data_IF_819364285512
#
_entry.id   IF_819364285512
#
_cell.length_a   1.000
_cell.length_b   1.000
_cell.length_c   1.000
_cell.angle_alpha   90.00
_cell.angle_beta   90.00
_cell.angle_gamma   90.00
#
_symmetry.space_group_name_H-M   'P 1'
#
loop_
_entity.id
_entity.type
_entity.pdbx_description
1 polymer ?
#
# COMPACT_ATOMS: atom_id res chain seq x y z
N UNK A 1 5.26 -32.47 -5.44
CA UNK A 1 6.18 -31.03 -4.94
C UNK A 1 4.22 -30.47 -4.10
N UNK A 2 4.89 -30.15 -2.69
CA UNK A 2 3.49 -29.91 -2.06
C UNK A 2 3.35 -28.54 -1.16
N UNK A 3 2.44 -28.58 -1.76
CA UNK A 3 1.48 -26.76 -1.75
C UNK A 3 0.37 -26.83 -0.62
N UNK A 4 0.77 -26.16 0.59
CA UNK A 4 -0.07 -25.69 1.33
C UNK A 4 -0.67 -24.34 1.68
N UNK A 5 -2.28 -24.31 1.78
CA UNK A 5 -2.48 -23.12 1.52
C UNK A 5 -3.57 -22.31 2.52
N UNK A 6 -3.45 -21.34 2.90
CA UNK A 6 -4.57 -20.62 3.87
C UNK A 6 -5.01 -18.89 3.37
N UNK A 7 -6.08 -19.32 3.34
CA UNK A 7 -6.88 -18.07 3.37
C UNK A 7 -7.90 -17.72 4.25
N UNK A 8 -8.37 -16.86 4.53
CA UNK A 8 -9.62 -16.47 5.75
C UNK A 8 -10.91 -16.83 4.98
N UNK A 9 -12.10 -17.33 5.65
CA UNK A 9 -13.20 -18.24 5.33
C UNK A 9 -13.79 -16.99 4.52
N UNK A 10 -14.30 -17.24 3.72
CA UNK A 10 -15.19 -16.07 2.91
C UNK A 10 -14.60 -15.54 1.39
N UNK A 11 -13.02 -16.00 1.52
CA UNK A 11 -12.47 -15.29 0.22
C UNK A 11 -12.58 -16.48 -1.03
N UNK A 12 -12.53 -16.04 -2.07
CA UNK A 12 -13.12 -16.78 -3.44
C UNK A 12 -12.02 -17.23 -3.92
N UNK A 13 -11.32 -18.55 -3.14
CA UNK A 13 -10.38 -19.07 -3.31
C UNK A 13 -10.16 -20.21 -4.41
N UNK A 14 -11.23 -20.80 -4.42
CA UNK A 14 -11.28 -22.08 -5.39
C UNK A 14 -10.92 -21.71 -6.35
N UNK A 15 -10.81 -20.42 -7.62
CA UNK A 15 -10.35 -20.07 -8.19
C UNK A 15 -8.82 -20.22 -8.27
N UNK A 16 -8.10 -19.48 -7.21
CA UNK A 16 -6.94 -19.51 -7.08
C UNK A 16 -6.15 -21.23 -7.61
N UNK A 17 -6.75 -22.08 -6.49
CA UNK A 17 -6.26 -22.84 -6.40
C UNK A 17 -6.21 -23.90 -8.22
N UNK A 18 -7.51 -23.78 -9.07
CA UNK A 18 -7.32 -24.23 -10.33
C UNK A 18 -6.28 -23.48 -11.10
N UNK A 19 -5.90 -22.34 -11.20
CA UNK A 19 -5.23 -21.55 -11.87
C UNK A 19 -3.51 -21.55 -11.21
N UNK A 20 -3.71 -22.36 -10.09
CA UNK A 20 -2.28 -23.14 -9.59
C UNK A 20 -1.96 -24.41 -9.98
N UNK A 21 -3.06 -25.00 -10.22
CA UNK A 21 -3.40 -25.94 -10.98
C UNK A 21 -2.38 -26.69 -12.49
N UNK A 22 -3.25 -25.49 -12.98
CA UNK A 22 -2.94 -24.88 -14.73
C UNK A 22 -1.43 -24.76 -14.29
N UNK A 23 -0.90 -23.85 -13.85
CA UNK A 23 0.42 -23.36 -13.38
C UNK A 23 1.66 -24.34 -12.98
N UNK A 24 1.03 -25.17 -12.58
CA UNK A 24 1.73 -26.29 -11.64
C UNK A 24 1.42 -27.61 -11.55
N UNK A 25 0.88 -27.88 -12.75
CA UNK A 25 -0.06 -29.42 -12.84
C UNK A 25 0.81 -30.91 -12.00
N UNK A 26 2.11 -30.34 -11.93
CA UNK A 26 2.88 -31.46 -10.72
C UNK A 26 3.06 -31.60 -9.12
N UNK A 27 2.35 -30.30 -8.78
CA UNK A 27 2.05 -29.89 -7.75
C UNK A 27 0.45 -29.73 -7.01
N UNK A 28 0.76 -30.55 -5.69
CA UNK A 28 -0.33 -31.27 -4.91
C UNK A 28 -0.42 -29.93 -3.80
N UNK A 29 -1.88 -29.70 -4.24
CA UNK A 29 -2.80 -28.42 -3.19
C UNK A 29 -3.61 -28.41 -2.51
N UNK A 30 -3.24 -28.23 -1.21
CA UNK A 30 -4.78 -28.30 -0.51
C UNK A 30 -4.60 -27.60 0.50
N UNK A 31 -5.67 -26.92 1.32
CA UNK A 31 -5.55 -26.20 1.94
C UNK A 31 -5.36 -27.04 3.71
N UNK A 32 -4.82 -25.70 4.20
CA UNK A 32 -4.51 -25.97 5.61
C UNK A 32 -6.01 -26.07 6.62
N UNK A 33 -5.95 -27.09 7.39
CA UNK A 33 -7.25 -26.97 8.44
C UNK A 33 -6.12 -27.41 9.77
N UNK A 34 -7.00 -26.78 11.08
CA UNK A 34 -6.56 -27.43 12.43
C UNK A 34 -6.37 -28.69 12.42
N UNK A 35 -4.85 -28.53 13.18
CA UNK A 35 -4.41 -30.10 13.49
C UNK A 35 -3.53 -30.72 12.19
N UNK A 36 -3.58 -30.41 10.64
CA UNK A 36 -3.07 -30.71 9.82
C UNK A 36 -1.09 -30.17 9.69
N UNK A 37 -0.57 -31.06 10.08
CA UNK A 37 0.75 -31.49 10.42
C UNK A 37 1.78 -32.26 9.30
N UNK A 38 0.79 -32.45 8.14
CA UNK A 38 1.30 -32.81 6.89
C UNK A 38 2.50 -32.25 6.21
N UNK A 39 3.48 -32.48 6.21
CA UNK A 39 4.79 -32.22 5.20
C UNK A 39 4.41 -31.26 4.01
N UNK A 40 4.52 -29.83 4.06
CA UNK A 40 4.56 -29.41 2.48
C UNK A 40 5.98 -28.82 2.55
N UNK A 41 6.33 -28.53 0.74
CA UNK A 41 7.31 -27.80 0.36
C UNK A 41 7.14 -26.35 0.30
N UNK A 42 5.75 -26.15 0.13
CA UNK A 42 5.79 -24.25 0.05
C UNK A 42 4.60 -24.16 0.83
N UNK A 43 4.38 -23.04 2.06
CA UNK A 43 3.18 -22.56 2.06
C UNK A 43 2.79 -20.75 0.92
N UNK A 44 1.62 -21.19 0.91
CA UNK A 44 0.59 -19.79 0.42
C UNK A 44 -0.23 -19.07 1.60
N UNK A 45 0.05 -18.01 1.48
CA UNK A 45 -1.14 -17.71 2.95
C UNK A 45 -1.27 -16.19 2.62
N UNK A 46 -2.47 -15.93 3.47
CA UNK A 46 -2.84 -14.76 3.53
C UNK A 46 -3.71 -14.68 5.03
N UNK A 47 -3.03 -13.98 6.06
CA UNK A 47 -3.12 -13.26 7.65
C UNK A 47 -3.70 -14.95 8.03
N UNK A 48 -2.54 -16.04 7.99
CA UNK A 48 -2.29 -17.06 8.54
C UNK A 48 -2.81 -17.41 9.73
N UNK A 49 -3.52 -18.62 10.99
CA UNK A 49 -3.15 -18.60 12.27
C UNK A 49 -1.88 -18.52 12.79
N UNK A 50 -1.55 -18.53 13.92
CA UNK A 50 0.04 -19.36 13.96
C UNK A 50 -0.20 -20.42 14.07
N UNK A 51 -0.62 -21.26 14.53
CA UNK A 51 -0.82 -22.77 14.40
C UNK A 51 -0.32 -23.14 13.40
N UNK A 52 -0.68 -22.50 11.83
CA UNK A 52 -0.15 -23.25 10.59
C UNK A 52 1.30 -23.36 10.51
N UNK A 53 2.04 -22.25 10.99
CA UNK A 53 3.27 -22.01 10.61
C UNK A 53 4.29 -22.31 11.87
N UNK A 54 3.91 -22.69 12.86
CA UNK A 54 4.55 -22.90 13.93
C UNK A 54 5.52 -24.27 13.84
N UNK A 55 6.38 -24.32 14.08
CA UNK A 55 7.37 -25.38 14.11
C UNK A 55 7.74 -25.90 12.20
N UNK A 56 6.86 -24.99 11.37
CA UNK A 56 7.63 -25.72 9.97
C UNK A 56 8.38 -25.71 9.58
N UNK A 57 9.86 -26.16 10.22
CA UNK A 57 10.97 -26.36 9.29
C UNK A 57 11.55 -27.06 8.40
N UNK A 58 10.40 -27.66 7.75
CA UNK A 58 9.93 -28.57 6.30
C UNK A 58 9.59 -27.43 4.96
N UNK A 59 9.64 -26.75 5.52
CA UNK A 59 9.18 -25.45 4.35
C UNK A 59 10.23 -24.69 3.88
N UNK A 60 10.52 -25.02 2.53
CA UNK A 60 11.50 -24.56 1.67
C UNK A 60 11.28 -22.76 1.41
N UNK A 61 10.07 -22.45 1.35
CA UNK A 61 9.43 -21.01 1.57
C UNK A 61 8.15 -20.62 2.14
N UNK A 62 7.83 -19.79 2.71
CA UNK A 62 6.34 -18.84 2.66
C UNK A 62 6.21 -17.96 1.71
N UNK A 63 5.53 -17.92 1.00
CA UNK A 63 4.45 -17.10 -0.07
C UNK A 63 3.31 -16.42 0.78
N UNK A 64 3.91 -14.69 0.92
CA UNK A 64 2.08 -13.87 1.36
C UNK A 64 1.77 -13.09 0.17
N UNK A 65 0.56 -13.67 0.28
CA UNK A 65 -0.82 -13.36 -0.79
C UNK A 65 -0.91 -12.00 -1.08
N UNK A 66 0.21 -11.08 -0.82
CA UNK A 66 0.22 -9.65 -0.87
C UNK A 66 1.19 -8.53 -0.90
N UNK A 67 1.19 -7.19 -0.74
CA UNK A 67 2.48 -6.75 -1.22
C UNK A 67 2.90 -6.55 0.50
N UNK A 68 1.57 -6.42 1.31
CA UNK A 68 1.76 -5.41 2.94
C UNK A 68 1.92 -7.06 3.48
N UNK A 69 3.35 -6.76 4.76
CA UNK A 69 3.76 -8.05 4.98
C UNK A 69 3.60 -7.62 6.27
N UNK A 70 2.67 -6.88 7.06
CA UNK A 70 3.09 -6.76 8.09
C UNK A 70 1.87 -7.52 9.41
N UNK A 71 0.61 -7.87 8.96
CA UNK A 71 0.14 -8.80 9.11
C UNK A 71 0.66 -10.76 10.00
N UNK A 72 1.63 -10.80 8.65
CA UNK A 72 2.05 -12.05 8.93
C UNK A 72 3.36 -11.72 9.58
N UNK A 73 4.71 -10.82 9.69
CA UNK A 73 5.42 -10.26 10.65
C UNK A 73 4.49 -10.59 12.34
N UNK A 74 3.31 -10.07 12.74
CA UNK A 74 3.02 -10.29 14.12
C UNK A 74 3.21 -11.77 14.26
N UNK A 75 3.14 -12.26 13.49
CA UNK A 75 2.66 -13.82 14.21
C UNK A 75 4.51 -14.31 14.78
N UNK A 76 5.53 -13.38 15.16
CA UNK A 76 6.43 -13.34 15.69
C UNK A 76 7.35 -15.29 15.52
N UNK A 77 7.38 -15.40 17.09
CA UNK A 77 8.41 -16.82 16.97
C UNK A 77 7.07 -18.18 16.02
N UNK A 78 5.90 -17.95 16.01
CA UNK A 78 5.10 -18.88 15.15
C UNK A 78 5.97 -18.30 13.40
N UNK A 79 6.85 -17.76 12.97
CA UNK A 79 7.29 -17.79 11.74
C UNK A 79 8.00 -18.62 12.00
N UNK A 80 8.66 -19.91 11.03
CA UNK A 80 10.01 -20.92 11.35
C UNK A 80 11.44 -20.13 10.89
N UNK A 81 11.89 -20.29 12.03
CA UNK A 81 13.39 -20.09 11.26
C UNK A 81 13.97 -20.39 10.32
N UNK A 82 14.56 -19.51 9.90
CA UNK A 82 15.63 -20.06 8.51
C UNK A 82 14.75 -20.38 7.29
N UNK A 83 13.47 -20.24 7.38
CA UNK A 83 12.44 -20.46 6.15
C UNK A 83 12.28 -18.88 5.64
N UNK A 84 12.28 -18.85 4.50
CA UNK A 84 12.33 -17.25 3.91
C UNK A 84 11.02 -17.26 3.54
N UNK A 85 10.53 -15.35 3.74
CA UNK A 85 9.13 -15.26 3.54
C UNK A 85 9.61 -14.59 2.75
N UNK A 86 8.67 -14.29 1.65
CA UNK A 86 8.33 -13.96 -0.30
C UNK A 86 7.31 -12.98 -0.30
N UNK A 87 7.60 -12.25 -0.29
CA UNK A 87 5.84 -11.31 -0.89
C UNK A 87 5.83 -11.37 -2.19
N UNK A 88 4.41 -11.10 -2.93
CA UNK A 88 4.31 -10.24 -3.89
C UNK A 88 4.71 -8.93 -4.68
N UNK A 89 5.33 -8.52 -5.03
CA UNK A 89 5.58 -7.22 -5.12
C UNK A 89 4.95 -6.26 -5.67
N UNK A 90 4.25 -6.85 -7.14
CA UNK A 90 3.27 -5.82 -8.28
C UNK A 90 2.15 -6.69 -7.74
N UNK A 91 1.50 -7.69 -8.51
CA UNK A 91 0.95 -8.55 -8.72
C UNK A 91 -0.87 -8.17 -9.04
N UNK A 92 -0.43 -7.10 -10.03
CA UNK A 92 -1.28 -6.42 -10.72
C UNK A 92 -2.00 -5.30 -9.81
N UNK A 93 -1.04 -5.00 -8.64
CA UNK A 93 -1.40 -3.82 -7.94
C UNK A 93 -1.29 -2.45 -8.11
N UNK A 94 -0.18 -2.45 -8.99
CA UNK A 94 0.61 -0.93 -9.05
C UNK A 94 -0.11 0.08 -10.29
N UNK A 95 -0.30 -0.83 -11.63
CA UNK A 95 -1.13 -0.09 -11.98
C UNK A 95 -2.68 0.64 -11.44
N UNK A 96 -3.37 -0.51 -10.34
CA UNK A 96 -4.34 0.24 -9.99
C UNK A 96 -4.08 0.94 -9.38
N UNK A 97 -3.05 0.89 -8.27
CA UNK A 97 -2.71 2.10 -6.98
C UNK A 97 -2.24 3.41 -7.75
N UNK A 98 -1.42 3.00 -9.45
CA UNK A 98 -1.47 3.99 -9.87
C UNK A 98 -2.86 5.04 -10.69
N UNK A 99 -3.70 4.71 -11.01
CA UNK A 99 -5.06 4.71 -11.52
C UNK A 99 -5.81 6.11 -10.25
N UNK A 100 -5.81 4.81 -9.08
CA UNK A 100 -6.50 5.30 -7.96
C UNK A 100 -5.70 6.60 -7.03
N UNK A 101 -4.12 7.16 -7.37
CA UNK A 101 -3.67 8.61 -6.73
C UNK A 101 -3.77 9.08 -7.87
N UNK A 102 -3.67 8.79 -8.97
CA UNK A 102 -3.78 9.73 -10.29
C UNK A 102 -5.32 10.45 -10.02
N UNK A 103 -6.18 9.89 -9.98
CA UNK A 103 -7.72 9.93 -10.05
C UNK A 103 -7.84 10.66 -8.95
N UNK A 104 -7.00 10.84 -7.63
CA UNK A 104 -7.44 11.48 -6.54
C UNK A 104 -6.61 12.89 -6.49
N UNK A 105 -5.80 13.08 -7.08
CA UNK A 105 -4.78 13.79 -7.47
C UNK A 105 -5.31 14.73 -8.20
N UNK A 106 -5.82 14.41 -10.02
CA UNK A 106 -6.58 15.45 -10.30
C UNK A 106 -7.89 15.78 -10.09
N UNK A 107 -8.61 14.99 -9.27
CA UNK A 107 -9.74 15.28 -8.49
C UNK A 107 -9.55 16.68 -7.65
N UNK A 108 -8.14 16.81 -6.81
CA UNK A 108 -8.14 17.57 -6.07
C UNK A 108 -7.30 19.16 -6.87
N UNK A 109 -6.43 18.68 -8.22
CA UNK A 109 -5.98 19.63 -8.75
C UNK A 109 -7.10 20.44 -9.82
N UNK A 110 -7.83 19.67 -10.25
CA UNK A 110 -9.50 20.09 -10.89
C UNK A 110 -10.09 20.78 -10.15
N UNK A 111 -10.14 21.28 -8.86
CA UNK A 111 -11.60 21.64 -7.75
C UNK A 111 -12.44 20.75 -8.17
N UNK A 112 -12.59 19.24 -8.51
CA UNK A 112 -13.87 18.60 -8.43
C UNK A 112 -14.79 18.08 -7.57
N UNK A 113 -14.40 18.69 -6.48
CA UNK A 113 -14.94 18.79 -4.77
C UNK A 113 -15.89 19.90 -4.84
N UNK A 114 -15.59 20.62 -5.34
CA UNK A 114 -15.83 22.05 -4.80
C UNK A 114 -16.93 22.62 -6.51
N UNK A 115 -16.74 21.76 -7.44
CA UNK A 115 -17.65 21.69 -8.42
C UNK A 115 -18.74 20.52 -8.08
N UNK A 116 -18.57 19.68 -7.23
CA UNK A 116 -19.86 18.64 -6.60
C UNK A 116 -20.84 19.39 -6.10
N UNK A 117 -19.98 20.45 -4.86
CA UNK A 117 -20.62 20.76 -4.50
C UNK A 117 -21.67 22.66 -4.67
N UNK A 118 -20.71 22.61 -6.06
CA UNK A 118 -22.12 23.64 -6.70
C UNK A 118 -22.73 23.28 -7.42
N UNK A 119 -22.61 22.12 -8.18
CA UNK A 119 -23.55 21.59 -8.71
C UNK A 119 -24.96 20.73 -7.83
N UNK A 120 -24.37 20.38 -6.52
CA UNK A 120 -25.72 20.33 -5.82
C UNK A 120 -26.56 21.37 -5.12
N UNK A 121 -25.66 22.74 -5.28
CA UNK A 121 -26.49 24.23 -4.99
C UNK A 121 -27.14 24.94 -6.23
N UNK A 122 -27.02 24.20 -7.50
CA UNK A 122 -27.58 24.69 -9.02
C UNK A 122 -26.58 26.03 -9.34
N UNK A 123 -25.49 25.85 -8.75
CA UNK A 123 -24.39 27.32 -9.11
C UNK A 123 -23.62 27.07 -10.62
N UNK A 124 -23.35 27.50 -10.89
CA UNK A 124 -22.51 27.64 -12.44
C UNK A 124 -21.73 28.86 -12.46
N UNK A 125 -20.36 28.78 -11.48
CA UNK A 125 -19.49 29.40 -11.13
C UNK A 125 -17.91 28.77 -11.78
N UNK A 126 -17.28 29.22 -12.73
CA UNK A 126 -15.71 29.09 -12.85
C UNK A 126 -15.13 29.11 -11.57
N UNK A 127 -14.09 28.41 -11.06
CA UNK A 127 -13.34 29.08 -10.04
C UNK A 127 -11.80 29.12 -10.94
N UNK A 128 -11.00 29.90 -10.45
CA UNK A 128 -9.49 30.08 -10.73
C UNK A 128 -8.67 29.04 -11.43
N UNK A 129 -7.95 28.77 -12.43
CA UNK A 129 -7.35 27.43 -12.79
C UNK A 129 -6.08 27.92 -12.08
N UNK A 130 -5.84 26.30 -11.26
CA UNK A 130 -4.57 26.36 -10.51
C UNK A 130 -3.84 25.76 -11.39
N UNK A 131 -2.76 26.78 -10.23
CA UNK A 131 -0.82 26.44 -11.71
C UNK A 131 -0.39 25.11 -11.08
N UNK A 132 -0.25 24.46 -11.56
CA UNK A 132 0.74 23.15 -11.60
C UNK A 132 1.93 23.75 -11.14
N UNK A 133 2.30 24.69 -10.90
CA UNK A 133 4.12 24.99 -10.54
C UNK A 133 3.88 24.58 -8.91
N UNK A 134 2.76 25.32 -8.51
CA UNK A 134 2.42 25.51 -6.96
C UNK A 134 1.45 23.83 -6.19
N UNK A 135 1.57 22.56 -7.27
CA UNK A 135 0.64 21.87 -7.03
C UNK A 135 1.65 20.61 -6.58
N UNK A 136 3.03 20.83 -6.52
CA UNK A 136 4.34 20.01 -6.05
C UNK A 136 3.79 18.89 -5.60
N UNK A 137 3.49 17.08 -5.52
CA UNK A 137 3.34 15.68 -5.20
C UNK A 137 4.57 15.59 -4.39
N UNK A 138 4.09 14.69 -3.21
CA UNK A 138 5.52 14.15 -2.57
C UNK A 138 4.75 12.62 -2.47
N UNK A 139 6.04 11.83 -2.67
CA UNK A 139 5.50 10.43 -2.39
C UNK A 139 6.43 9.72 -1.90
N UNK A 140 5.66 9.24 -0.36
CA UNK A 140 6.45 8.69 0.71
C UNK A 140 6.66 7.48 0.17
N UNK A 141 7.68 6.73 -0.28
CA UNK A 141 8.02 5.51 -0.34
C UNK A 141 8.22 5.23 -1.86
N UNK A 142 9.46 5.10 -2.60
CA UNK A 142 9.84 5.10 -3.88
C UNK A 142 10.12 3.24 -4.31
N UNK A 143 9.45 2.73 -3.66
CA UNK A 143 9.15 1.18 -3.90
C UNK A 143 8.60 0.66 -5.26
N UNK A 144 8.06 -0.58 -5.61
CA UNK A 144 7.38 -0.72 -6.76
C UNK A 144 6.12 -0.23 -6.92
N UNK A 145 5.22 0.01 -6.04
CA UNK A 145 4.21 1.04 -6.60
C UNK A 145 4.71 2.32 -5.96
N UNK A 146 5.07 2.86 -5.61
CA UNK A 146 5.44 4.51 -5.40
C UNK A 146 6.43 4.87 -6.95
N UNK A 147 6.82 3.94 -6.97
CA UNK A 147 7.61 4.52 -8.14
C UNK A 147 6.24 4.50 -9.81
N UNK A 148 5.95 3.24 -9.40
CA UNK A 148 4.70 3.10 -10.17
C UNK A 148 3.99 4.27 -10.60
N UNK A 149 3.60 5.19 -9.30
CA UNK A 149 2.38 6.30 -9.39
C UNK A 149 3.38 7.31 -9.54
N UNK A 150 4.26 8.12 -9.36
CA UNK A 150 5.81 8.51 -9.63
C UNK A 150 5.43 8.68 -11.37
N UNK A 151 5.57 7.88 -12.11
CA UNK A 151 5.71 8.22 -13.29
C UNK A 151 4.08 8.02 -14.30
N UNK A 152 3.32 7.57 -13.82
CA UNK A 152 1.75 7.63 -14.04
C UNK A 152 1.80 9.82 -13.68
N UNK A 153 1.94 9.89 -12.82
CA UNK A 153 2.22 11.24 -12.39
C UNK A 153 2.83 12.12 -13.47
N UNK A 154 4.15 11.72 -13.99
CA UNK A 154 4.92 12.63 -14.07
C UNK A 154 4.31 12.77 -15.76
N UNK A 155 3.48 11.91 -16.37
CA UNK A 155 2.64 12.15 -17.37
C UNK A 155 2.10 13.38 -17.99
N UNK A 156 1.56 13.89 -16.39
CA UNK A 156 0.91 15.12 -16.28
C UNK A 156 1.23 16.38 -15.64
N UNK A 157 2.71 16.67 -15.71
CA UNK A 157 4.02 17.66 -15.95
C UNK A 157 3.16 18.25 -14.25
N UNK A 158 3.15 17.50 -13.16
CA UNK A 158 3.47 18.22 -11.88
C UNK A 158 4.65 18.07 -11.44
N UNK A 159 5.30 18.77 -10.81
CA UNK A 159 6.77 18.67 -10.28
C UNK A 159 6.56 17.63 -9.16
N UNK A 160 7.35 16.28 -9.02
CA UNK A 160 6.92 15.30 -8.02
C UNK A 160 8.62 15.16 -7.46
N UNK A 161 8.53 14.86 -5.92
CA UNK A 161 9.18 14.86 -4.97
C UNK A 161 8.34 13.09 -4.48
N UNK A 162 10.38 12.75 -4.62
CA UNK A 162 9.34 11.53 -3.58
C UNK A 162 11.05 11.30 -2.13
N UNK A 163 10.72 10.50 -1.63
CA UNK A 163 11.27 10.13 -0.08
C UNK A 163 11.21 8.61 -0.31
N UNK A 164 12.86 7.96 0.57
CA UNK A 164 13.25 6.55 0.13
C UNK A 164 14.08 6.41 1.23
N UNK A 165 14.97 5.23 1.71
CA UNK A 165 15.60 5.22 2.73
C UNK A 165 16.90 5.17 2.02
N UNK A 166 16.81 4.47 0.65
CA UNK A 166 17.81 4.26 -0.48
C UNK A 166 17.49 4.91 -1.67
N UNK A 167 18.62 5.74 -2.58
CA UNK A 167 18.91 6.79 -3.45
C UNK A 167 18.03 5.58 -4.57
N UNK A 168 17.11 6.26 -5.30
CA UNK A 168 16.52 6.30 -5.88
C UNK A 168 16.63 7.22 -7.42
N UNK A 169 16.66 6.37 -8.53
CA UNK A 169 16.93 7.62 -9.93
C UNK A 169 15.68 7.26 -10.61
N UNK A 170 14.42 7.77 -10.58
CA UNK A 170 13.22 7.69 -11.28
C UNK A 170 13.20 9.23 -12.13
N UNK A 171 12.74 9.28 -13.71
CA UNK A 171 13.21 10.26 -14.24
C UNK A 171 11.90 11.43 -13.62
N UNK A 172 11.85 13.03 -13.73
CA UNK A 172 11.42 13.65 -13.45
C UNK A 172 10.49 13.68 -11.81
N UNK A 173 11.47 12.39 -11.25
CA UNK A 173 11.13 13.30 -9.56
C UNK A 173 12.47 13.24 -9.11
N UNK A 174 12.52 14.16 -7.80
CA UNK A 174 13.66 14.55 -6.94
C UNK A 174 13.33 13.90 -5.77
N UNK A 175 14.19 12.89 -5.23
CA UNK A 175 14.65 12.22 -4.74
C UNK A 175 15.15 12.70 -3.41
N UNK A 176 14.46 12.46 -2.34
CA UNK A 176 15.54 12.80 -0.55
C UNK A 176 15.34 11.19 -0.38
N UNK A 177 16.67 11.63 0.66
CA UNK A 177 17.20 10.03 1.13
C UNK A 177 17.05 10.53 2.33
N UNK A 178 16.75 9.54 3.34
CA UNK A 178 16.82 8.85 4.47
C UNK A 178 16.27 10.18 5.74
N UNK A 179 16.66 9.66 6.42
CA UNK A 179 15.54 10.38 7.82
C UNK A 179 15.80 11.84 7.96
N UNK A 180 17.08 12.10 7.28
CA UNK A 180 17.64 13.45 7.80
C UNK A 180 16.94 14.51 7.00
N UNK A 181 16.39 13.79 5.22
CA UNK A 181 15.60 14.39 4.04
C UNK A 181 14.17 14.73 4.35
N UNK A 182 13.86 14.22 5.13
CA UNK A 182 12.12 14.34 5.64
C UNK A 182 11.59 15.19 5.47
N UNK A 183 11.98 16.16 6.59
CA UNK A 183 11.66 17.63 6.82
C UNK A 183 11.86 18.19 5.40
N UNK A 184 12.98 18.10 4.55
CA UNK A 184 13.08 18.74 3.64
C UNK A 184 12.01 18.28 2.35
N UNK A 185 11.99 17.14 2.20
CA UNK A 185 10.83 16.33 1.40
C UNK A 185 9.46 17.48 1.94
N UNK A 186 9.08 16.96 2.72
CA UNK A 186 7.47 17.34 3.63
C UNK A 186 7.63 19.03 2.91
N UNK A 187 8.55 19.54 3.00
CA UNK A 187 8.60 21.39 2.57
C UNK A 187 8.17 21.34 1.00
N UNK A 188 9.11 20.36 0.79
CA UNK A 188 8.73 20.94 -1.17
C UNK A 188 7.80 20.39 -1.45
N UNK A 189 6.49 19.49 -0.99
CA UNK A 189 5.47 18.73 -0.93
C UNK A 189 4.00 19.41 -0.82
N UNK A 190 3.36 19.92 -1.57
CA UNK A 190 1.91 20.13 -1.27
C UNK A 190 0.90 19.15 -1.20
N UNK A 191 0.68 17.83 -1.87
CA UNK A 191 0.35 16.57 -1.80
C UNK A 191 1.20 15.49 -1.10
N UNK A 192 0.29 14.74 -0.23
CA UNK A 192 1.51 14.62 0.09
C UNK A 192 0.61 12.58 -0.01
N UNK A 193 1.38 11.63 -0.58
CA UNK A 193 0.86 10.38 -0.99
C UNK A 193 1.76 9.56 0.08
N UNK A 194 1.04 8.69 0.95
CA UNK A 194 1.66 7.64 1.58
C UNK A 194 1.73 6.42 1.39
N UNK A 195 2.72 5.61 0.96
CA UNK A 195 2.50 4.20 -0.17
C UNK A 195 3.91 3.63 0.83
N UNK A 196 4.12 3.74 2.09
CA UNK A 196 5.35 2.95 3.03
C UNK A 196 4.67 1.79 3.90
N UNK A 197 5.47 1.12 3.69
CA UNK A 197 5.67 0.02 4.43
C UNK A 197 5.04 0.06 5.96
N UNK A 198 4.21 -0.21 6.44
CA UNK A 198 4.07 0.06 8.04
C UNK A 198 5.18 -0.64 9.20
N UNK A 199 5.70 -0.21 9.71
CA UNK A 199 6.90 -0.64 10.23
C UNK A 199 6.74 0.57 11.69
N UNK A 200 7.88 0.11 12.84
CA UNK A 200 7.85 0.90 14.11
C UNK A 200 8.16 2.54 13.95
N UNK A 201 9.46 2.59 12.69
CA UNK A 201 10.00 3.81 12.32
C UNK A 201 8.80 4.93 11.22
N UNK A 202 7.94 3.94 10.98
CA UNK A 202 7.22 4.19 9.88
C UNK A 202 5.39 5.07 10.15
N UNK A 203 5.39 4.50 11.39
CA UNK A 203 4.40 4.10 12.23
C UNK A 203 3.88 5.52 12.50
N UNK A 204 2.41 6.25 12.58
CA UNK A 204 2.15 7.57 12.73
C UNK A 204 3.52 8.03 12.17
N UNK A 205 3.69 8.75 10.95
CA UNK A 205 4.69 9.46 10.15
C UNK A 205 3.96 10.29 10.00
N UNK A 206 2.67 10.24 9.51
CA UNK A 206 1.57 11.33 8.82
C UNK A 206 0.97 11.80 10.18
N UNK A 207 1.81 12.95 11.09
CA UNK A 207 1.30 13.23 12.56
C UNK A 207 1.75 14.73 12.41
N UNK A 208 0.89 15.25 13.50
CA UNK A 208 0.94 17.47 13.10
C UNK A 208 1.79 17.84 12.56
N UNK A 209 3.07 17.44 13.36
CA UNK A 209 4.20 18.27 13.14
C UNK A 209 4.79 17.98 11.51
N UNK A 210 4.50 16.43 11.13
CA UNK A 210 5.10 16.49 9.88
C UNK A 210 4.15 16.89 8.51
N UNK A 211 2.93 16.79 8.98
CA UNK A 211 2.05 17.75 7.88
C UNK A 211 1.71 18.94 8.06
N UNK A 212 1.78 19.72 9.29
CA UNK A 212 2.26 21.38 9.44
C UNK A 212 3.35 21.89 8.20
N UNK A 213 4.46 21.10 8.02
CA UNK A 213 5.82 21.08 6.89
C UNK A 213 5.02 21.15 5.99
N UNK A 214 3.93 20.66 5.69
CA UNK A 214 3.72 20.61 4.13
C UNK A 214 3.51 21.95 3.42
N UNK A 215 3.44 22.08 2.12
CA UNK A 215 3.74 23.36 1.59
C UNK A 215 1.80 23.66 1.29
N UNK A 216 1.43 24.85 1.45
CA UNK A 216 -0.08 25.38 1.54
C UNK A 216 -0.05 26.33 0.26
N UNK A 217 -1.10 26.00 -0.45
CA UNK A 217 -1.32 27.06 -1.42
C UNK A 217 -2.56 27.71 -0.15
N UNK A 218 -3.50 28.59 -1.19
CA UNK A 218 -4.10 29.17 -0.65
C UNK A 218 -5.40 28.59 -0.12
N UNK A 219 -5.25 26.89 -0.15
CA UNK A 219 -6.39 25.98 0.62
C UNK A 219 -6.00 25.31 1.21
N UNK A 220 -4.84 25.28 1.53
CA UNK A 220 -4.31 24.13 2.65
C UNK A 220 -3.12 23.23 1.54
N UNK A 221 -2.37 21.98 2.52
CA UNK A 221 -2.36 20.72 1.81
C UNK A 221 -3.30 19.79 1.46
N UNK A 222 -2.89 18.55 0.92
CA UNK A 222 -3.64 17.33 0.52
C UNK A 222 -2.97 15.95 0.95
N UNK A 223 -3.68 15.46 1.58
CA UNK A 223 -2.99 14.04 1.93
C UNK A 223 -3.94 12.54 1.21
N UNK A 224 -3.39 11.85 0.45
CA UNK A 224 -3.44 10.62 -0.06
C UNK A 224 -2.68 9.45 0.95
N UNK A 225 -3.58 8.33 1.67
CA UNK A 225 -2.77 7.14 2.11
C UNK A 225 -3.72 5.75 1.53
N UNK A 226 -3.22 5.61 0.92
CA UNK A 226 -3.16 4.12 0.14
C UNK A 226 -1.94 2.98 0.97
N UNK A 227 -1.41 2.99 1.35
CA UNK A 227 -0.56 2.47 2.64
C UNK A 227 -1.25 1.35 3.14
N UNK A 228 -1.52 1.88 4.63
CA UNK A 228 -1.91 1.57 5.90
C UNK A 228 -2.27 2.65 6.86
N UNK A 229 -3.60 2.31 8.04
CA UNK A 229 -3.71 3.76 8.34
C UNK A 229 -3.13 3.86 9.38
N UNK A 230 -2.26 3.01 9.97
CA UNK A 230 -1.30 3.29 11.18
C UNK A 230 -0.15 4.52 10.52
N UNK A 231 -0.15 4.53 9.64
CA UNK A 231 0.80 5.92 9.43
C UNK A 231 0.12 7.34 9.88
N UNK A 232 -1.24 7.01 9.57
CA UNK A 232 -1.96 8.46 10.03
C UNK A 232 -2.08 8.78 11.17
N UNK A 233 -1.86 9.65 12.17
CA UNK A 233 -2.55 10.09 13.47
C UNK A 233 -3.80 11.18 13.11
N UNK A 234 -4.74 10.39 13.32
CA UNK A 234 -6.21 9.99 12.49
C UNK A 234 -6.61 11.43 13.59
N UNK A 235 -6.74 11.85 14.72
CA UNK A 235 -6.98 13.00 15.80
C UNK A 235 -5.90 14.64 15.05
N UNK A 236 -4.61 14.11 14.58
CA UNK A 236 -3.80 15.50 14.02
C UNK A 236 -4.36 15.81 12.73
N UNK A 237 -5.20 14.39 12.42
CA UNK A 237 -5.58 14.79 10.62
C UNK A 237 -7.19 15.14 10.90
N UNK A 238 -8.04 15.38 11.73
CA UNK A 238 -8.95 15.72 11.42
C UNK A 238 -8.91 17.21 12.30
N UNK A 239 -8.03 17.62 13.43
CA UNK A 239 -7.64 18.73 13.80
C UNK A 239 -7.18 19.53 12.73
N UNK A 240 -5.73 19.36 12.16
CA UNK A 240 -5.51 19.77 10.66
C UNK A 240 -6.46 20.28 9.47
N UNK A 241 -7.26 19.61 9.36
CA UNK A 241 -7.91 20.00 8.54
C UNK A 241 -9.47 20.85 8.53
N UNK A 242 -9.83 20.85 10.00
CA UNK A 242 -10.41 22.07 11.10
C UNK A 242 -9.52 23.57 11.21
N UNK A 243 -8.55 23.53 11.30
CA UNK A 243 -7.63 24.69 11.26
C UNK A 243 -7.41 25.00 9.94
N UNK A 244 -7.85 24.14 8.47
CA UNK A 244 -7.46 24.72 7.59
C UNK A 244 -5.76 24.66 6.86
N UNK A 245 -5.46 24.19 7.88
CA UNK A 245 -3.97 23.28 6.92
C UNK A 245 -4.14 22.25 6.28
N UNK A 246 -4.92 21.50 6.51
CA UNK A 246 -5.13 20.73 5.18
C UNK A 246 -6.26 20.62 4.64
N UNK A 247 -6.22 21.03 3.49
CA UNK A 247 -7.33 20.87 2.78
C UNK A 247 -8.47 20.17 2.32
N UNK A 248 -8.22 18.71 2.04
CA UNK A 248 -8.56 17.45 2.07
C UNK A 248 -7.88 16.19 2.36
N UNK A 249 -8.27 15.24 2.45
CA UNK A 249 -7.48 13.66 2.34
C UNK A 249 -8.67 12.90 1.38
N UNK A 250 -7.67 12.04 0.61
CA UNK A 250 -8.22 10.67 0.51
C UNK A 250 -7.69 9.49 0.90
N UNK A 251 -8.85 9.02 1.74
CA UNK A 251 -8.15 7.73 2.59
C UNK A 251 -8.68 6.36 2.27
N UNK A 252 -8.17 5.26 1.82
CA UNK A 252 -8.20 3.89 1.68
C UNK A 252 -8.05 3.14 2.30
N UNK A 253 -7.22 3.70 3.62
CA UNK A 253 -7.16 2.80 4.60
C UNK A 253 -7.25 3.63 6.08
N UNK A 254 -7.26 2.75 6.82
CA UNK A 254 -7.77 2.97 8.44
C UNK A 254 -7.15 2.70 9.44
N UNK A 255 -7.25 3.37 10.97
CA UNK A 255 -6.20 2.37 12.19
C UNK A 255 -6.90 0.99 12.54
N UNK A 256 -7.94 1.26 12.25
CA UNK A 256 -9.46 0.14 12.40
C UNK A 256 -10.25 -0.18 10.77
N UNK A 257 -9.93 -1.36 10.84
CA UNK A 257 -10.70 -1.68 9.43
C UNK A 257 -11.50 -2.86 9.89
N UNK A 258 -13.01 -2.69 9.53
CA UNK A 258 -13.51 -1.76 8.65
C UNK A 258 -13.93 -0.95 9.60
N UNK A 259 -13.84 0.67 9.09
CA UNK A 259 -14.21 1.95 9.58
C UNK A 259 -15.44 1.77 10.70
N UNK A 260 -15.14 1.72 11.95
CA UNK A 260 -16.31 1.93 12.53
C UNK A 260 -17.90 3.32 12.00
N UNK A 261 -18.77 2.66 12.41
CA UNK A 261 -20.15 3.71 12.06
C UNK A 261 -20.08 5.24 12.63
N UNK A 262 -19.34 5.09 14.05
CA UNK A 262 -19.39 6.02 14.50
C UNK A 262 -18.19 7.01 14.53
N UNK A 263 -17.46 6.82 13.58
CA UNK A 263 -16.09 7.40 13.34
C UNK A 263 -16.15 8.59 12.86
N UNK A 264 -15.66 9.65 13.50
CA UNK A 264 -15.80 11.18 12.88
C UNK A 264 -15.10 11.11 10.93
N UNK A 265 -14.70 11.02 10.39
CA UNK A 265 -14.22 10.68 9.59
C UNK A 265 -15.65 10.69 8.50
N UNK A 266 -16.51 9.78 8.59
CA UNK A 266 -17.83 9.60 7.75
C UNK A 266 -18.51 11.08 8.07
N UNK A 267 -18.43 11.76 9.01
CA UNK A 267 -18.98 13.38 9.14
C UNK A 267 -18.48 14.48 8.43
N UNK A 268 -16.56 14.39 7.97
CA UNK A 268 -15.82 15.35 7.65
C UNK A 268 -16.38 15.12 5.81
N UNK A 269 -16.79 16.22 4.97
CA UNK A 269 -16.66 16.66 4.03
C UNK A 269 -15.58 16.35 2.79
N UNK A 270 -14.29 16.57 3.43
CA UNK A 270 -13.15 16.84 2.87
C UNK A 270 -12.49 15.58 3.49
N UNK A 271 -13.26 14.51 3.50
CA UNK A 271 -12.17 13.43 3.71
C UNK A 271 -12.88 12.42 2.62
N UNK A 272 -12.38 12.20 1.59
CA UNK A 272 -13.03 11.07 0.83
C UNK A 272 -12.17 9.44 1.23
N UNK A 273 -13.39 8.54 1.60
CA UNK A 273 -13.11 6.96 1.98
C UNK A 273 -13.54 6.31 1.43
N UNK A 274 -12.65 5.19 0.96
CA UNK A 274 -12.89 4.47 0.17
C UNK A 274 -12.34 2.55 0.96
N UNK A 275 -13.45 1.66 0.63
CA UNK A 275 -13.23 0.72 1.70
C UNK A 275 -11.58 -0.47 1.11
N UNK A 276 -10.17 0.05 1.58
CA UNK A 276 -9.44 -0.69 1.17
C UNK A 276 -9.36 -1.32 -0.40
N UNK A 277 -9.35 -0.50 -1.04
CA UNK A 277 -9.83 -0.63 -2.53
C UNK A 277 -8.98 -0.32 -3.68
N UNK A 278 -8.19 0.27 -3.20
CA UNK A 278 -6.81 1.46 -3.42
C UNK A 278 -5.76 0.70 -4.97
N UNK A 279 -6.04 -0.58 -4.40
CA UNK A 279 -5.65 -2.08 -4.87
C UNK A 279 -5.89 -3.41 -4.86
N UNK A 280 -6.29 -3.88 -5.07
CA UNK A 280 -6.74 -5.70 -4.71
C UNK A 280 -5.78 -6.22 -5.92
N UNK A 281 -5.17 -7.41 -4.95
CA UNK A 281 -4.13 -8.48 -5.45
C UNK A 281 -5.08 -9.18 -6.83
N UNK A 282 -4.22 -8.91 -7.77
CA UNK A 282 -5.23 -10.04 -9.22
C UNK A 282 -4.30 -10.73 -9.39
N UNK A 283 -5.39 -11.89 -8.91
CA UNK A 283 -5.65 -13.55 -8.80
C UNK A 283 -4.67 -13.94 -9.84
N UNK A 284 -4.62 -13.81 -11.19
CA UNK A 284 -4.15 -14.54 -12.64
C UNK A 284 -2.64 -13.46 -12.14
N UNK A 285 -2.05 -12.85 -11.96
CA UNK A 285 -0.93 -12.19 -12.14
C UNK A 285 -0.17 -12.57 -11.02
N UNK A 286 -0.92 -12.77 -9.71
CA UNK A 286 -0.29 -13.71 -8.39
C UNK A 286 0.06 -14.61 -8.29
N UNK A 287 -0.61 -15.39 -9.07
CA UNK A 287 -0.40 -17.10 -9.27
C UNK A 287 0.35 -17.09 -10.16
N UNK A 288 1.03 -16.96 -11.69
CA UNK A 288 2.06 -16.78 -12.37
C UNK A 288 2.96 -16.16 -11.76
N UNK A 289 3.46 -15.29 -11.06
CA UNK A 289 4.78 -14.70 -10.24
C UNK A 289 5.00 -15.77 -9.32
N UNK A 290 4.02 -16.18 -8.33
CA UNK A 290 4.25 -17.29 -7.26
C UNK A 290 4.67 -18.42 -8.12
N UNK A 291 4.37 -18.86 -8.84
CA UNK A 291 4.82 -19.96 -9.60
C UNK A 291 5.75 -20.18 -10.69
N UNK A 292 6.25 -19.03 -10.82
CA UNK A 292 8.03 -18.92 -11.84
C UNK A 292 9.06 -18.57 -10.59
N UNK A 293 8.12 -18.06 -9.59
CA UNK A 293 9.32 -17.56 -8.19
C UNK A 293 9.70 -19.52 -7.55
N UNK A 294 8.69 -20.44 -7.37
CA UNK A 294 8.76 -21.57 -6.56
C UNK A 294 9.85 -22.26 -8.20
N UNK A 295 9.15 -22.17 -9.22
CA UNK A 295 10.45 -22.91 -10.15
C UNK A 295 11.68 -22.38 -10.33
N UNK A 296 11.77 -21.38 -9.75
CA UNK A 296 12.80 -20.57 -9.99
C UNK A 296 13.56 -21.06 -8.31
N UNK A 297 13.37 -21.31 -7.26
CA UNK A 297 14.12 -21.80 -6.05
C UNK A 297 13.98 -23.57 -5.82
N UNK A 298 13.02 -23.92 -6.99
CA UNK A 298 13.53 -25.24 -7.12
C UNK A 298 14.80 -25.75 -8.04
N UNK A 299 14.84 -24.92 -9.45
CA UNK A 299 16.13 -24.60 -9.69
C UNK A 299 17.48 -23.99 -8.69
N UNK A 300 17.99 -23.91 -7.42
CA UNK A 300 18.28 -23.19 -6.40
C UNK A 300 18.68 -22.10 -6.76
N UNK A 301 18.01 -21.30 -7.77
CA UNK A 301 18.20 -19.88 -8.02
C UNK A 301 17.45 -18.53 -6.87
N UNK A 302 18.11 -18.05 -6.49
CA UNK A 302 17.29 -16.92 -6.17
C UNK A 302 16.43 -16.16 -6.29
N UNK A 303 15.09 -15.52 -5.87
CA UNK A 303 14.01 -14.79 -6.06
C UNK A 303 14.18 -13.76 -5.53
N UNK A 304 13.29 -12.64 -6.21
CA UNK A 304 13.01 -11.52 -5.19
C UNK A 304 12.09 -11.12 -4.08
N UNK A 305 11.80 -10.12 -3.74
CA UNK A 305 10.50 -9.75 -2.97
C UNK A 305 11.06 -10.97 -1.59
N UNK A 306 12.08 -11.71 -1.19
CA UNK A 306 12.41 -11.74 0.06
C UNK A 306 12.31 -10.66 1.21
N UNK A 307 11.73 -10.89 2.33
CA UNK A 307 11.29 -10.27 3.13
C UNK A 307 13.18 -10.18 4.28
N UNK A 308 13.05 -8.76 4.60
CA UNK A 308 14.09 -8.84 5.86
C UNK A 308 13.51 -8.57 6.76
N UNK A 309 12.90 -9.45 7.64
CA UNK A 309 12.49 -9.56 9.18
C UNK A 309 12.99 -8.61 10.17
N UNK A 310 13.90 -8.33 9.91
CA UNK A 310 14.89 -7.29 10.38
C UNK A 310 14.45 -5.88 10.49
N UNK A 311 14.01 -5.61 9.01
CA UNK A 311 13.69 -4.22 8.80
C UNK A 311 11.95 -4.20 8.58
N UNK A 312 11.62 -5.42 8.89
CA UNK A 312 10.04 -5.21 8.54
C UNK A 312 9.36 -4.83 7.06
N UNK A 313 10.18 -5.28 5.99
CA UNK A 313 9.59 -5.39 4.44
C UNK A 313 10.64 -6.04 3.74
#
# INVERSE_FOLDING_TARGET
>A
MKILCYVPPGSDFERWIADFGKALPQAEVRFWREGDNAPADYALVWRPPPAMLQGRSDLKAIFNLGAGVDAILKLGDALPAGVPLIRIEDGGMAIQMASYVTHAVLGYFGRYDIYRQQAARREWRPLPEPSKRDFSIGILGLGVLGSRIAAALAHFEFPLNGWSRTPKELPGVRNFVGDDALDEFLRASRVLVCILPLTDATRGIVNRKNMEKLQKGAEGAYLINVARGGHVVEADLLALIHEGQIAAATLDVFEQEPLPPGHPFWEEPRISITPHISAITVDEDSVQQICAKIQLLEQGKTVSGIIDRSNGY
#
